data_IF_721477493126
#
_entry.id   IF_721477493126
#
_cell.length_a   1.000
_cell.length_b   1.000
_cell.length_c   1.000
_cell.angle_alpha   90.00
_cell.angle_beta   90.00
_cell.angle_gamma   90.00
#
_symmetry.space_group_name_H-M   'P 1'
#
loop_
_entity.id
_entity.type
_entity.pdbx_description
1 polymer ?
#
# COMPACT_ATOMS: atom_id res chain seq x y z
N UNK A 1 -28.13 -7.59 -1.88
CA UNK A 1 -27.14 -8.03 -2.72
C UNK A 1 -25.98 -7.04 -2.28
N UNK A 2 -26.16 -5.71 -2.26
CA UNK A 2 -25.13 -4.78 -1.93
C UNK A 2 -23.81 -5.46 -1.27
N UNK A 3 -24.67 -5.42 0.03
CA UNK A 3 -23.71 -6.07 1.61
C UNK A 3 -22.76 -7.05 1.00
N UNK A 4 -23.00 -8.00 0.12
CA UNK A 4 -22.31 -9.04 -0.66
C UNK A 4 -21.12 -8.66 -1.77
N UNK A 5 -21.45 -7.48 -2.06
CA UNK A 5 -20.87 -6.96 -3.10
C UNK A 5 -19.72 -5.99 -2.17
N UNK A 6 -19.74 -5.48 -1.93
CA UNK A 6 -19.30 -4.42 -0.50
C UNK A 6 -17.98 -5.67 0.19
N UNK A 7 -18.83 -6.58 0.78
CA UNK A 7 -17.64 -7.37 1.63
C UNK A 7 -16.54 -8.25 0.56
N UNK A 8 -17.28 -8.86 -0.17
CA UNK A 8 -16.63 -9.01 -1.41
C UNK A 8 -15.03 -8.55 -2.38
N UNK A 9 -15.91 -7.09 -1.64
CA UNK A 9 -14.93 -5.99 -2.84
C UNK A 9 -13.38 -5.90 -1.60
N UNK A 10 -14.13 -5.23 -0.06
CA UNK A 10 -12.64 -5.09 0.89
C UNK A 10 -11.92 -6.30 0.98
N UNK A 11 -12.50 -7.66 0.83
CA UNK A 11 -11.59 -8.59 0.70
C UNK A 11 -11.00 -8.86 -0.64
N UNK A 12 -11.09 -8.54 -1.15
CA UNK A 12 -10.59 -8.39 -2.75
C UNK A 12 -9.79 -7.60 -3.00
N UNK A 13 -9.77 -6.38 -2.63
CA UNK A 13 -8.78 -5.16 -2.60
C UNK A 13 -7.82 -5.20 -1.32
N UNK A 14 -8.58 -5.85 0.08
CA UNK A 14 -7.15 -6.17 1.10
C UNK A 14 -6.20 -7.27 0.82
N UNK A 15 -6.63 -8.72 0.01
CA UNK A 15 -5.50 -9.16 -0.63
C UNK A 15 -4.47 -8.82 -2.14
N UNK A 16 -5.36 -7.72 -2.87
CA UNK A 16 -4.70 -7.00 -4.08
C UNK A 16 -3.91 -5.98 -3.40
N UNK A 17 -3.74 -5.20 -2.35
CA UNK A 17 -2.62 -4.36 -1.67
C UNK A 17 -1.53 -5.45 -0.88
N UNK A 18 -2.31 -6.44 -0.12
CA UNK A 18 -1.18 -7.50 -0.19
C UNK A 18 -0.44 -8.07 -0.54
N UNK A 19 -0.75 -7.99 -1.92
CA UNK A 19 0.19 -8.78 -3.39
C UNK A 19 0.98 -7.55 -3.78
N UNK A 20 0.31 -6.53 -4.01
CA UNK A 20 1.45 -5.48 -4.04
C UNK A 20 2.83 -5.11 -3.28
N UNK A 21 2.37 -4.56 -1.84
CA UNK A 21 3.66 -5.01 -1.27
C UNK A 21 4.50 -6.42 -0.98
N UNK A 22 3.65 -7.72 -1.23
CA UNK A 22 4.31 -8.78 -1.77
C UNK A 22 5.73 -8.79 -2.57
N UNK A 23 4.77 -8.44 -3.72
CA UNK A 23 5.58 -8.23 -5.39
C UNK A 23 6.92 -7.17 -4.90
N UNK A 24 6.46 -5.65 -4.05
CA UNK A 24 7.83 -5.25 -3.86
C UNK A 24 8.90 -5.57 -2.94
N UNK A 25 8.00 -6.62 -1.81
CA UNK A 25 9.44 -7.11 -1.29
C UNK A 25 10.10 -8.32 -1.83
N UNK A 26 9.30 -9.12 -2.82
CA UNK A 26 10.02 -9.89 -3.81
C UNK A 26 11.61 -8.71 -4.33
N UNK A 27 11.01 -7.80 -4.65
CA UNK A 27 11.92 -6.88 -5.73
C UNK A 27 12.94 -6.81 -4.59
N UNK A 28 12.63 -6.34 -3.60
CA UNK A 28 13.83 -5.68 -2.13
C UNK A 28 14.24 -6.87 -2.13
N UNK A 29 14.05 -7.96 -1.67
CA UNK A 29 14.98 -9.27 -1.01
C UNK A 29 16.10 -9.86 -2.44
N UNK A 30 14.71 -10.57 -3.16
CA UNK A 30 15.79 -11.34 -4.14
C UNK A 30 16.61 -10.31 -5.22
N UNK A 31 16.19 -8.83 -5.56
CA UNK A 31 16.31 -8.00 -6.70
C UNK A 31 17.43 -7.37 -6.08
N UNK A 32 17.42 -7.05 -4.98
CA UNK A 32 18.48 -5.80 -4.25
C UNK A 32 18.62 -4.68 -4.33
N UNK A 33 17.30 -4.51 -5.22
CA UNK A 33 17.19 -2.69 -5.14
C UNK A 33 16.38 -2.31 -3.68
N UNK A 34 17.40 -1.23 -3.45
CA UNK A 34 17.17 -1.05 -2.34
C UNK A 34 15.95 0.37 -2.48
N UNK A 35 14.89 0.56 -1.51
CA UNK A 35 13.65 1.43 -1.55
C UNK A 35 14.45 2.74 -1.34
N UNK A 36 14.21 3.72 -2.01
CA UNK A 36 13.93 5.69 -1.99
C UNK A 36 13.23 5.54 -0.93
N UNK A 37 13.36 6.68 -0.65
CA UNK A 37 12.67 7.16 1.07
C UNK A 37 11.50 7.39 0.52
N UNK A 38 11.07 8.20 -1.16
CA UNK A 38 9.69 8.10 -1.51
C UNK A 38 9.08 6.89 -1.72
N UNK A 39 9.96 5.89 -1.88
CA UNK A 39 9.24 4.54 -2.09
C UNK A 39 8.46 4.46 -0.85
N UNK A 40 9.49 4.46 0.25
CA UNK A 40 8.83 4.13 1.64
C UNK A 40 8.01 4.52 2.16
N UNK A 41 7.61 5.71 1.59
CA UNK A 41 6.47 6.65 1.57
C UNK A 41 5.09 6.45 1.40
N UNK A 42 5.39 5.52 0.08
CA UNK A 42 4.06 4.88 -0.92
C UNK A 42 4.11 3.40 -0.39
N UNK A 43 4.51 2.80 0.39
CA UNK A 43 4.58 1.55 1.31
C UNK A 43 3.83 1.86 2.35
N UNK A 44 4.13 3.09 2.93
CA UNK A 44 3.45 3.69 4.00
C UNK A 44 1.74 3.90 3.75
N UNK A 45 2.22 4.30 2.97
CA UNK A 45 0.21 5.17 2.10
C UNK A 45 -0.75 3.28 1.87
N UNK A 46 0.23 2.41 1.12
CA UNK A 46 -0.49 1.10 0.64
C UNK A 46 -0.87 0.27 2.19
N UNK A 47 -0.13 0.29 3.35
CA UNK A 47 -0.35 -0.22 4.50
C UNK A 47 -1.69 0.48 5.18
N UNK A 48 -1.48 1.64 5.06
CA UNK A 48 -2.71 2.29 6.22
C UNK A 48 -4.04 2.07 5.25
N UNK A 49 -3.78 2.08 4.04
CA UNK A 49 -5.07 1.33 2.87
C UNK A 49 -5.60 0.14 3.44
N UNK A 50 -4.76 -0.64 3.20
CA UNK A 50 -4.89 -2.06 3.56
C UNK A 50 -5.45 -2.13 4.91
N UNK A 51 -4.76 -1.46 5.54
CA UNK A 51 -5.45 -1.59 7.60
C UNK A 51 -7.02 -0.83 7.38
N UNK A 52 -7.47 0.03 6.67
CA UNK A 52 -8.45 0.36 6.18
C UNK A 52 -9.31 -0.51 5.62
N UNK A 53 -9.41 -1.18 4.52
CA UNK A 53 -10.06 -2.16 4.09
C UNK A 53 -9.93 -3.50 5.67
N UNK A 54 -8.77 -3.69 5.84
CA UNK A 54 -8.96 -4.73 6.93
C UNK A 54 -9.87 -4.50 8.25
N UNK A 55 -9.87 -3.30 8.60
CA UNK A 55 -10.93 -2.65 9.48
C UNK A 55 -12.54 -2.76 8.97
N UNK A 56 -13.02 -2.45 7.70
CA UNK A 56 -14.00 -2.75 6.66
C UNK A 56 -14.37 -4.18 7.03
N UNK A 57 -13.15 -5.09 6.73
CA UNK A 57 -13.34 -6.57 7.04
C UNK A 57 -13.77 -7.25 8.24
N UNK A 58 -12.98 -6.84 9.30
CA UNK A 58 -13.10 -6.95 10.55
C UNK A 58 -14.33 -6.88 11.32
N UNK A 59 -14.92 -4.79 11.43
CA UNK A 59 -15.47 -4.60 12.24
C UNK A 59 -16.75 -4.17 11.10
N UNK A 60 -16.78 -4.44 10.09
CA UNK A 60 -17.90 -3.77 9.13
C UNK A 60 -17.61 -2.33 8.77
N UNK A 61 -18.06 -2.45 7.16
CA UNK A 61 -18.24 -1.01 6.66
C UNK A 61 -18.49 -0.09 7.15
N UNK A 62 -17.75 1.13 7.29
CA UNK A 62 -17.58 2.56 8.64
C UNK A 62 -17.29 3.22 7.16
N UNK A 63 -18.04 4.66 7.36
CA UNK A 63 -17.14 5.47 6.51
C UNK A 63 -16.07 6.10 6.89
N UNK A 64 -15.99 6.31 8.41
CA UNK A 64 -14.51 6.39 8.88
C UNK A 64 -13.48 5.43 8.49
N UNK A 65 -13.85 4.39 8.48
CA UNK A 65 -12.80 3.33 7.43
C UNK A 65 -12.62 3.82 6.29
N UNK A 66 -13.39 3.97 5.21
CA UNK A 66 -13.30 4.61 3.83
C UNK A 66 -12.77 5.74 3.87
N UNK A 67 -12.66 6.90 4.99
CA UNK A 67 -12.30 8.15 5.22
C UNK A 67 -10.58 7.97 5.32
N UNK A 68 -10.43 7.19 6.01
CA UNK A 68 -8.89 6.44 6.05
C UNK A 68 -8.30 5.57 5.17
N UNK A 69 -8.74 5.32 4.21
CA UNK A 69 -8.39 4.87 3.05
C UNK A 69 -8.51 5.95 2.13
N UNK A 70 -9.03 6.43 1.85
CA UNK A 70 -8.95 7.40 0.65
C UNK A 70 -8.05 8.91 0.96
N UNK A 71 -7.93 9.20 2.33
CA UNK A 71 -6.53 10.25 2.65
C UNK A 71 -5.52 8.98 2.90
N UNK A 72 -5.59 8.14 2.95
CA UNK A 72 -3.92 7.38 2.63
C UNK A 72 -4.08 6.86 1.28
N UNK A 73 -4.55 6.89 0.42
CA UNK A 73 -3.98 6.87 -1.30
C UNK A 73 -4.36 8.50 -2.07
N UNK A 74 -4.95 8.98 -1.45
CA UNK A 74 -4.20 10.06 -1.62
C UNK A 74 -2.99 10.88 -1.57
N UNK A 75 -2.64 10.29 0.14
CA UNK A 75 -1.34 10.91 0.20
C UNK A 75 -0.09 9.99 -0.96
N UNK A 76 -0.70 8.67 -1.08
CA UNK A 76 0.03 7.55 -2.05
C UNK A 76 -0.26 8.45 -3.69
N UNK A 77 -0.48 8.92 -3.78
CA UNK A 77 -0.87 9.32 -4.72
C UNK A 77 0.10 10.65 -5.49
N UNK A 78 0.04 11.24 -4.36
CA UNK A 78 0.91 12.73 -4.50
C UNK A 78 2.55 12.36 -3.76
N UNK A 79 2.83 11.59 -3.59
CA UNK A 79 3.98 11.11 -3.29
C UNK A 79 4.81 10.39 -4.71
N UNK A 80 3.91 9.13 -4.97
CA UNK A 80 4.17 9.09 -6.43
C UNK A 80 3.72 9.81 -7.68
N UNK A 81 2.74 10.68 -7.85
CA UNK A 81 2.73 11.59 -8.83
C UNK A 81 3.69 12.52 -8.47
N UNK A 82 4.64 13.12 -7.76
CA UNK A 82 5.51 13.80 -7.15
C UNK A 82 6.97 12.84 -7.71
N UNK A 83 7.26 11.32 -7.75
CA UNK A 83 7.98 10.61 -8.33
C UNK A 83 8.16 10.65 -9.86
N UNK A 84 6.79 10.42 -10.53
CA UNK A 84 6.71 10.45 -11.63
C UNK A 84 6.75 12.02 -12.60
N UNK A 85 6.68 12.76 -11.92
CA UNK A 85 6.76 13.97 -12.39
C UNK A 85 8.51 14.29 -12.29
N UNK A 86 9.06 14.33 -11.22
CA UNK A 86 10.49 14.09 -11.09
C UNK A 86 11.41 13.48 -12.36
N UNK A 87 11.19 12.50 -12.90
CA UNK A 87 11.22 11.40 -13.84
C UNK A 87 11.08 11.58 -15.22
N UNK A 88 10.10 12.33 -15.59
CA UNK A 88 9.07 12.74 -16.86
C UNK A 88 10.41 14.07 -17.67
N UNK A 89 11.44 14.71 -16.85
CA UNK A 89 12.03 15.52 -17.21
C UNK A 89 13.09 14.79 -17.87
N UNK A 90 13.15 14.87 -19.02
CA UNK A 90 14.63 14.81 -20.24
C UNK A 90 15.96 14.51 -19.13
N UNK A 91 16.98 13.76 -18.99
CA UNK A 91 18.09 13.77 -18.47
C UNK A 91 18.26 13.26 -16.77
N UNK A 92 17.34 12.51 -16.49
CA UNK A 92 16.83 11.80 -14.99
C UNK A 92 17.22 10.53 -15.46
N UNK A 93 18.40 9.66 -15.14
CA UNK A 93 18.16 8.10 -14.80
C UNK A 93 16.75 7.87 -14.16
N UNK A 94 15.85 6.68 -14.89
CA UNK A 94 14.78 6.15 -14.23
C UNK A 94 15.21 5.44 -12.84
N UNK A 95 14.27 5.69 -11.68
CA UNK A 95 15.02 5.28 -10.84
C UNK A 95 14.18 3.53 -10.92
N UNK A 96 15.06 2.26 -10.47
CA UNK A 96 14.26 0.91 -10.43
C UNK A 96 13.97 0.62 -11.62
N UNK A 97 13.90 -0.70 -11.67
CA UNK A 97 13.55 -1.49 -12.77
C UNK A 97 12.45 -1.52 -13.14
N UNK A 98 11.62 -1.43 -14.40
CA UNK A 98 10.79 -1.96 -15.44
C UNK A 98 9.93 -2.74 -14.72
N UNK A 99 8.68 -2.45 -14.50
CA UNK A 99 8.26 -3.83 -14.96
C UNK A 99 6.89 -3.59 -15.97
N UNK A 100 7.06 -4.76 -16.93
CA UNK A 100 6.45 -4.31 -18.37
C UNK A 100 6.26 -3.00 -19.08
N UNK A 101 7.37 -2.55 -19.25
CA UNK A 101 7.73 -1.06 -19.07
C UNK A 101 7.36 0.08 -18.84
N UNK A 102 6.91 -0.24 -17.62
CA UNK A 102 6.60 0.94 -16.41
C UNK A 102 7.46 0.84 -14.78
N UNK A 103 8.07 1.76 -14.62
CA UNK A 103 8.70 2.14 -13.28
C UNK A 103 7.73 1.83 -12.32
N UNK A 104 8.20 1.42 -10.88
CA UNK A 104 7.44 0.87 -9.74
C UNK A 104 6.44 1.93 -9.32
N UNK A 105 7.33 3.43 -9.05
CA UNK A 105 6.53 4.12 -9.00
C UNK A 105 5.30 4.86 -9.99
N UNK A 106 4.97 4.50 -11.10
CA UNK A 106 3.80 4.53 -12.03
C UNK A 106 2.89 3.90 -12.07
N UNK A 107 3.00 2.46 -11.52
CA UNK A 107 2.26 1.49 -11.31
C UNK A 107 1.94 1.69 -9.69
N UNK A 108 2.42 2.25 -8.88
CA UNK A 108 2.03 2.97 -7.59
C UNK A 108 0.99 3.50 -7.84
N UNK A 109 1.03 5.03 -9.04
CA UNK A 109 -0.04 5.84 -8.79
C UNK A 109 -1.29 5.10 -9.71
N UNK A 110 -0.83 4.33 -10.63
CA UNK A 110 -2.09 3.69 -11.17
C UNK A 110 -3.04 3.34 -10.46
N UNK A 111 -2.46 2.38 -9.26
CA UNK A 111 -3.16 1.44 -8.04
C UNK A 111 -3.90 2.46 -7.37
N UNK A 112 -3.14 3.64 -6.70
CA UNK A 112 -3.93 4.61 -5.71
C UNK A 112 -5.10 5.05 -6.52
N UNK A 113 -5.22 5.15 -7.44
CA UNK A 113 -6.52 6.15 -8.29
C UNK A 113 -7.06 5.42 -8.69
N UNK A 114 -6.71 4.13 -9.09
CA UNK A 114 -7.85 2.60 -8.76
C UNK A 114 -8.52 2.84 -7.72
N UNK A 115 -7.78 2.76 -6.42
CA UNK A 115 -8.58 2.48 -5.38
C UNK A 115 -9.22 3.39 -5.33
N UNK A 116 -8.85 4.93 -5.62
CA UNK A 116 -10.14 6.04 -5.28
C UNK A 116 -10.95 5.85 -5.96
N UNK A 117 -11.08 5.65 -7.04
CA UNK A 117 -12.16 5.27 -8.27
C UNK A 117 -13.15 4.21 -7.64
N UNK A 118 -12.46 3.20 -7.44
CA UNK A 118 -13.18 2.19 -6.72
C UNK A 118 -13.98 2.21 -5.07
N UNK A 119 -13.16 2.90 -4.45
CA UNK A 119 -14.07 3.37 -3.32
C UNK A 119 -15.06 4.70 -3.40
N UNK A 120 -14.65 5.64 -4.66
CA UNK A 120 -15.65 6.55 -4.95
C UNK A 120 -17.22 5.30 -5.48
N UNK A 121 -16.82 4.50 -6.51
CA UNK A 121 -18.07 3.64 -7.31
C UNK A 121 -18.73 3.00 -5.97
N UNK A 122 -18.49 2.52 -4.80
CA UNK A 122 -19.11 2.22 -3.74
C UNK A 122 -19.88 3.15 -2.88
N UNK A 123 -19.60 4.27 -2.45
CA UNK A 123 -20.46 5.01 -2.15
C UNK A 123 -21.13 5.36 -3.22
N UNK A 124 -21.34 4.92 -4.76
CA UNK A 124 -22.92 5.58 -5.27
C UNK A 124 -23.47 4.18 -5.09
N UNK A 125 -22.85 3.04 -5.07
CA UNK A 125 -24.04 2.04 -5.19
C UNK A 125 -24.58 1.77 -3.36
N UNK A 126 -23.58 1.90 -2.42
CA UNK A 126 -24.46 1.85 -1.14
C UNK A 126 -24.88 3.20 -0.38
N UNK A 127 -25.90 3.14 -0.20
CA UNK A 127 -26.78 4.20 0.02
C UNK A 127 -26.61 4.04 1.82
N UNK A 128 -26.33 2.91 2.43
CA UNK A 128 -25.81 3.03 3.42
C UNK A 128 -24.66 2.50 4.20
N UNK A 129 -23.45 2.53 3.75
CA UNK A 129 -22.59 3.09 4.53
C UNK A 129 -22.75 3.90 5.99
N UNK A 130 -22.41 2.89 7.15
CA UNK A 130 -22.42 3.31 8.31
C UNK A 130 -23.47 2.59 8.89
N UNK A 131 -24.92 2.10 8.33
CA UNK A 131 -25.87 1.14 8.74
C UNK A 131 -25.57 -0.33 8.98
N UNK A 132 -24.52 -0.89 8.00
CA UNK A 132 -23.96 -1.94 8.35
C UNK A 132 -23.22 -2.54 9.36
N UNK A 133 -23.77 -2.63 10.57
CA UNK A 133 -23.77 -3.24 11.65
C UNK A 133 -23.43 -4.38 11.84
N UNK A 134 -23.42 -5.34 10.59
CA UNK A 134 -23.73 -6.69 10.46
C UNK A 134 -22.25 -7.49 10.57
N UNK A 135 -22.58 -7.83 11.94
CA UNK A 135 -21.67 -8.89 12.39
C UNK A 135 -20.32 -9.44 11.84
N UNK A 136 -19.87 -9.04 12.06
CA UNK A 136 -17.77 -10.54 12.27
C UNK A 136 -18.02 -11.25 11.00
N UNK A 137 -17.55 -11.20 9.47
CA UNK A 137 -18.13 -12.03 8.89
C UNK A 137 -16.82 -12.28 8.31
N UNK A 138 -15.61 -11.54 8.33
CA UNK A 138 -14.34 -12.39 7.80
C UNK A 138 -14.05 -13.17 8.80
N UNK A 139 -14.67 -14.98 7.89
CA UNK A 139 -13.91 -16.36 8.45
C UNK A 139 -12.41 -16.14 8.65
N UNK A 140 -12.60 -17.29 8.61
CA UNK A 140 -10.99 -17.59 8.99
C UNK A 140 -9.91 -17.36 8.02
N UNK A 141 -10.54 -16.93 6.09
CA UNK A 141 -9.94 -16.51 5.27
C UNK A 141 -9.85 -14.75 5.68
N UNK A 142 -10.83 -13.82 6.26
CA UNK A 142 -10.20 -12.28 6.72
C UNK A 142 -9.32 -12.36 7.96
N UNK A 143 -9.11 -13.38 8.66
CA UNK A 143 -8.41 -13.47 9.83
C UNK A 143 -6.93 -13.41 9.17
N UNK A 144 -6.73 -14.76 8.04
CA UNK A 144 -5.66 -14.90 7.41
C UNK A 144 -5.23 -14.08 6.57
N UNK A 145 -6.48 -13.20 5.97
CA UNK A 145 -6.09 -11.86 5.18
C UNK A 145 -5.04 -10.78 5.89
N UNK A 146 -5.84 -10.42 7.21
CA UNK A 146 -5.16 -9.72 8.66
C UNK A 146 -4.38 -10.29 9.10
N UNK A 147 -3.71 -10.73 8.76
CA UNK A 147 -2.49 -11.69 9.95
C UNK A 147 -1.50 -11.65 9.02
N UNK A 148 -1.87 -11.89 7.40
CA UNK A 148 -0.63 -11.61 6.33
C UNK A 148 -0.55 -9.66 6.28
N UNK A 149 -1.32 -9.29 6.17
CA UNK A 149 -0.90 -8.14 6.42
C UNK A 149 -0.09 -7.28 7.41
N UNK A 150 -0.56 -7.98 8.56
CA UNK A 150 0.41 -7.84 9.68
C UNK A 150 1.78 -7.95 10.06
N UNK A 151 1.81 -8.84 8.96
CA UNK A 151 3.20 -9.51 8.81
C UNK A 151 4.51 -8.88 7.61
N UNK A 152 3.17 -8.23 7.06
CA UNK A 152 3.96 -7.47 5.85
C UNK A 152 4.17 -6.08 6.36
N UNK A 153 3.56 -5.75 7.24
CA UNK A 153 3.71 -3.83 8.32
C UNK A 153 4.54 -4.62 9.09
N UNK A 154 5.17 -5.52 10.19
CA UNK A 154 6.21 -5.90 10.44
C UNK A 154 7.47 -5.85 9.89
N UNK A 155 6.99 -6.70 8.45
CA UNK A 155 8.42 -6.73 7.58
C UNK A 155 8.62 -5.41 6.96
N UNK A 156 7.99 -4.57 6.54
CA UNK A 156 8.06 -3.23 6.13
C UNK A 156 8.91 -2.63 7.11
N UNK A 157 8.28 -2.37 8.87
CA UNK A 157 9.57 -1.79 9.83
C UNK A 157 10.41 -2.29 9.82
N UNK A 158 10.31 -3.67 10.10
CA UNK A 158 11.72 -3.41 10.16
C UNK A 158 12.90 -3.64 9.35
N UNK A 159 12.80 -3.72 7.71
CA UNK A 159 13.53 -3.57 6.41
C UNK A 159 13.91 -1.98 6.69
N UNK A 160 12.52 -1.33 7.46
CA UNK A 160 12.97 0.51 6.85
C UNK A 160 13.92 1.00 8.22
N UNK A 161 13.67 0.41 9.43
CA UNK A 161 14.82 0.67 10.52
C UNK A 161 16.26 0.13 10.39
N UNK A 162 16.30 -0.89 9.73
CA UNK A 162 17.53 -1.07 9.21
C UNK A 162 17.98 -0.29 8.51
N UNK A 163 17.26 0.29 7.81
CA UNK A 163 17.92 1.24 6.21
C UNK A 163 18.30 2.21 7.04
N UNK A 164 17.63 2.96 7.48
CA UNK A 164 17.98 4.39 7.87
C UNK A 164 18.05 4.36 9.60
N UNK A 165 17.93 3.17 10.27
CA UNK A 165 17.88 3.53 12.06
C UNK A 165 17.25 4.19 12.67
N UNK A 166 17.53 4.95 13.41
CA UNK A 166 17.19 6.35 14.02
C UNK A 166 17.30 7.47 13.73
N UNK A 167 17.94 7.81 12.27
CA UNK A 167 18.04 8.82 11.16
C UNK A 167 17.40 9.05 9.99
N UNK A 168 17.33 10.41 9.33
CA UNK A 168 16.43 10.17 7.93
C UNK A 168 17.38 9.21 7.19
N UNK A 169 16.46 8.85 6.38
CA UNK A 169 17.31 7.80 4.75
C UNK A 169 17.73 8.71 4.15
N UNK A 170 18.89 7.92 3.73
CA UNK A 170 19.67 8.91 2.61
C UNK A 170 19.34 8.79 1.21
N UNK A 171 18.95 9.82 0.53
CA UNK A 171 18.27 10.13 -0.67
C UNK A 171 18.22 8.66 -1.81
N UNK A 172 19.47 8.15 -2.31
CA UNK A 172 19.87 6.85 -2.74
C UNK A 172 21.11 6.24 -1.66
N UNK A 173 20.43 5.14 -1.15
CA UNK A 173 20.88 4.09 -0.72
C UNK A 173 21.66 2.88 -1.12
N UNK A 174 22.98 2.65 -1.51
CA UNK A 174 23.12 1.30 -2.11
C UNK A 174 23.68 0.39 -0.93
N UNK A 175 22.95 0.54 0.15
CA UNK A 175 23.54 -0.16 1.28
C UNK A 175 22.83 -0.03 2.20
N UNK A 176 22.17 -1.16 2.94
CA UNK A 176 21.93 -1.17 4.46
C UNK A 176 22.36 -0.54 5.49
N UNK A 177 22.10 0.78 6.00
CA UNK A 177 22.96 1.97 6.92
C UNK A 177 23.22 1.06 8.15
N UNK A 178 22.67 0.02 8.80
CA UNK A 178 23.12 -0.57 10.20
C UNK A 178 23.71 -1.40 9.52
N UNK A 179 23.75 -2.43 8.48
CA UNK A 179 24.45 -3.33 8.14
C UNK A 179 25.93 -2.69 7.42
N UNK A 180 25.70 -1.97 6.87
CA UNK A 180 27.14 -1.43 5.99
C UNK A 180 28.30 -1.29 7.13
N UNK A 181 27.73 -0.37 8.23
CA UNK A 181 28.58 0.07 9.55
C UNK A 181 29.32 -1.50 10.57
N UNK A 182 28.83 -2.77 9.54
CA UNK A 182 29.31 -3.37 10.37
C UNK A 182 30.38 -4.25 9.51
N UNK A 183 30.92 -3.95 8.10
CA UNK A 183 31.82 -4.05 7.25
C UNK A 183 32.34 -3.14 6.88
#
# INVERSE_FOLDING_TARGET
>A
MAALIVRWFNMASLLGVSLVLLIAFFYQFVMGELPCPLCLLQRVAFIMVGIGFLMNVRFGSTFMHYGLIVVSALAGTLSSGRQVLLHIVPGTDPYGSALFGLHFYTWSFISFMTILLAVGLIFMVENRVGDARSATAGGRLGLWAGALLLAIVFVNMASTFLECGLGACADNPTVYQLLGWLS
#
